data_IF_376786843008
#
_entry.id   IF_376786843008
#
_cell.length_a   1.000
_cell.length_b   1.000
_cell.length_c   1.000
_cell.angle_alpha   90.00
_cell.angle_beta   90.00
_cell.angle_gamma   90.00
#
_symmetry.space_group_name_H-M   'P 1'
#
loop_
_entity.id
_entity.type
_entity.pdbx_description
1 polymer ?
#
# COMPACT_ATOMS: atom_id res chain seq x y z
N UNK A 1 -38.73 -17.80 8.20
CA UNK A 1 -38.08 -16.60 8.60
C UNK A 1 -36.61 -17.46 9.58
N UNK A 2 -35.69 -16.96 8.12
CA UNK A 2 -34.51 -17.57 8.43
C UNK A 2 -33.59 -16.32 8.98
N UNK A 3 -33.44 -16.95 10.66
CA UNK A 3 -32.74 -16.52 11.20
C UNK A 3 -30.95 -16.48 11.18
N UNK A 4 -30.24 -15.82 10.37
CA UNK A 4 -28.65 -16.08 10.23
C UNK A 4 -28.15 -15.37 11.33
N UNK A 5 -27.95 -16.54 12.43
CA UNK A 5 -27.02 -15.77 13.74
C UNK A 5 -25.33 -15.77 12.87
N UNK A 6 -25.22 -14.52 12.90
CA UNK A 6 -23.96 -13.92 12.35
C UNK A 6 -22.90 -14.25 13.26
N UNK A 7 -21.93 -15.39 12.38
CA UNK A 7 -20.49 -15.43 13.30
C UNK A 7 -20.07 -14.73 14.25
N UNK A 8 -20.12 -15.10 15.57
CA UNK A 8 -18.76 -14.82 16.59
C UNK A 8 -17.41 -15.06 15.66
N UNK A 9 -16.69 -13.46 15.92
CA UNK A 9 -15.14 -13.25 15.54
C UNK A 9 -14.76 -12.77 17.07
N UNK A 10 -14.19 -13.92 17.64
CA UNK A 10 -13.16 -13.62 18.84
C UNK A 10 -11.88 -13.73 18.15
N UNK A 11 -11.48 -12.55 17.82
CA UNK A 11 -10.34 -12.03 17.52
C UNK A 11 -9.55 -11.34 17.79
N UNK A 12 -8.51 -10.88 19.07
CA UNK A 12 -8.04 -10.09 19.17
C UNK A 12 -7.71 -8.93 18.47
N UNK A 13 -8.80 -7.45 19.15
CA UNK A 13 -8.49 -5.91 18.82
C UNK A 13 -6.61 -6.14 19.18
N UNK A 14 -6.17 -6.50 18.02
CA UNK A 14 -4.92 -5.75 18.30
C UNK A 14 -4.97 -4.32 17.33
N UNK A 15 -4.45 -3.18 18.65
CA UNK A 15 -4.45 -1.61 17.78
C UNK A 15 -4.04 -2.32 16.91
N UNK A 16 -4.67 -1.84 15.53
CA UNK A 16 -3.90 -2.16 14.33
C UNK A 16 -2.70 -0.96 13.64
N UNK A 17 -1.48 -1.30 13.89
CA UNK A 17 -0.61 -0.59 13.61
C UNK A 17 -0.81 0.14 12.31
N UNK A 18 -0.41 1.46 12.46
CA UNK A 18 -0.18 2.13 11.20
C UNK A 18 0.98 1.94 10.68
N UNK A 19 0.52 1.67 8.86
CA UNK A 19 1.51 1.48 8.28
C UNK A 19 1.46 2.55 6.92
N UNK A 20 2.79 2.71 6.85
CA UNK A 20 3.20 3.60 5.28
C UNK A 20 3.44 2.57 4.21
N UNK A 21 3.17 2.72 2.94
CA UNK A 21 3.53 1.92 1.99
C UNK A 21 5.07 2.68 1.22
N UNK A 22 5.84 1.98 1.63
CA UNK A 22 7.32 2.17 1.11
C UNK A 22 7.53 2.11 -0.29
N UNK A 23 8.35 2.75 -1.02
CA UNK A 23 8.35 2.46 -2.55
C UNK A 23 9.71 2.44 -3.12
N UNK A 24 10.31 1.50 -3.54
CA UNK A 24 11.63 1.81 -3.85
C UNK A 24 11.84 1.79 -5.59
N UNK A 25 12.18 3.03 -6.33
CA UNK A 25 12.49 3.27 -7.32
C UNK A 25 13.65 2.19 -8.39
N UNK A 26 13.96 2.63 -9.45
CA UNK A 26 14.96 1.65 -9.71
C UNK A 26 16.04 2.46 -9.97
N UNK A 27 15.89 4.03 -9.76
CA UNK A 27 16.73 4.73 -9.39
C UNK A 27 17.44 4.74 -7.96
N UNK A 28 16.66 3.93 -7.43
CA UNK A 28 17.05 3.84 -5.64
C UNK A 28 16.54 5.09 -5.00
N UNK A 29 15.42 5.62 -5.37
CA UNK A 29 15.19 6.39 -4.55
C UNK A 29 14.13 5.94 -3.61
N UNK A 30 13.86 6.05 -2.06
CA UNK A 30 12.88 6.25 -1.38
C UNK A 30 11.71 7.13 -1.15
N UNK A 31 10.16 6.61 -1.73
CA UNK A 31 9.35 7.18 -1.47
C UNK A 31 8.19 6.67 -0.76
N UNK A 32 6.94 7.35 -0.66
CA UNK A 32 5.96 6.61 0.11
C UNK A 32 5.14 6.68 -0.50
N UNK A 33 3.81 5.85 -0.74
CA UNK A 33 2.68 6.00 -1.64
C UNK A 33 1.86 7.13 -1.01
N UNK A 34 1.56 8.31 -1.71
CA UNK A 34 0.90 9.19 -1.32
C UNK A 34 -0.78 8.90 -2.45
N UNK A 35 -1.55 9.24 -1.52
CA UNK A 35 -3.19 9.12 -2.28
C UNK A 35 -3.58 10.75 -1.94
N UNK A 36 -4.15 11.37 -3.00
CA UNK A 36 -4.63 12.72 -2.92
C UNK A 36 -4.21 13.51 -1.61
N UNK A 37 -2.64 13.97 -2.24
CA UNK A 37 -1.71 14.86 -1.38
C UNK A 37 -1.56 14.10 0.27
N UNK A 38 -1.35 13.24 0.52
CA UNK A 38 -1.08 12.71 1.79
C UNK A 38 -0.45 11.48 1.39
N UNK A 39 0.30 11.34 2.41
CA UNK A 39 1.15 9.64 2.68
C UNK A 39 -0.41 9.32 3.06
N UNK A 40 -0.67 7.80 2.47
CA UNK A 40 -1.49 6.98 3.07
C UNK A 40 -1.48 6.17 3.72
N UNK A 41 -1.34 6.06 5.10
CA UNK A 41 -1.66 5.58 6.23
C UNK A 41 -2.90 4.35 6.05
N UNK A 42 -2.52 2.80 6.70
CA UNK A 42 -2.95 1.63 5.86
C UNK A 42 -2.61 0.94 7.52
N UNK A 43 -4.04 0.18 7.59
CA UNK A 43 -4.01 -0.78 8.76
C UNK A 43 -3.09 -1.80 8.70
N UNK A 44 -2.04 -2.67 9.31
CA UNK A 44 -1.43 -3.44 9.49
C UNK A 44 -1.67 -4.88 8.20
N UNK A 45 -3.39 -5.73 8.12
CA UNK A 45 -3.71 -6.38 7.40
C UNK A 45 -3.65 -5.66 5.65
N UNK A 46 -3.90 -4.62 5.57
CA UNK A 46 -4.14 -3.74 4.33
C UNK A 46 -2.73 -3.74 4.05
N UNK A 47 -1.67 -3.27 4.59
CA UNK A 47 -0.22 -3.04 4.08
C UNK A 47 0.46 -4.52 3.75
N UNK A 48 0.26 -5.85 4.53
CA UNK A 48 0.46 -6.93 4.03
C UNK A 48 0.35 -7.04 3.23
N UNK A 49 -1.54 -6.92 2.83
CA UNK A 49 -2.10 -7.28 1.45
C UNK A 49 -1.74 -6.48 0.54
N UNK A 50 -1.50 -5.86 0.83
CA UNK A 50 -0.86 -4.55 -0.50
C UNK A 50 0.57 -5.09 -0.65
N UNK A 51 1.61 -5.23 -0.16
CA UNK A 51 2.90 -5.84 -0.25
C UNK A 51 2.46 -7.29 -1.15
N UNK A 52 2.13 -7.93 -0.41
CA UNK A 52 2.14 -9.46 -1.08
C UNK A 52 1.25 -9.22 -2.40
N UNK A 53 0.45 -8.59 -2.89
CA UNK A 53 -0.06 -8.44 -3.79
C UNK A 53 0.03 -7.61 -5.12
N UNK A 54 1.04 -6.85 -4.58
CA UNK A 54 1.72 -5.39 -5.29
C UNK A 54 2.33 -5.96 -6.89
N UNK A 55 2.08 -5.49 -7.95
CA UNK A 55 2.40 -5.55 -9.04
C UNK A 55 2.81 -4.40 -9.82
N UNK A 56 4.48 -4.48 -9.85
CA UNK A 56 4.91 -3.23 -9.74
C UNK A 56 5.09 -2.75 -11.53
N UNK A 57 4.59 -3.74 -12.60
CA UNK A 57 4.57 -3.27 -13.93
C UNK A 57 3.42 -3.32 -13.94
N UNK A 58 2.28 -3.00 -12.80
CA UNK A 58 1.21 -1.95 -13.72
C UNK A 58 1.36 -0.74 -13.10
N UNK A 59 2.04 -0.13 -12.70
CA UNK A 59 1.98 0.98 -12.06
C UNK A 59 3.45 1.77 -12.29
N UNK A 60 3.51 2.79 -12.11
CA UNK A 60 4.78 3.95 -12.29
C UNK A 60 4.37 4.66 -10.90
N UNK A 61 5.32 5.30 -10.40
CA UNK A 61 5.28 6.00 -9.32
C UNK A 61 5.74 7.49 -9.91
N UNK A 62 5.18 8.30 -9.76
CA UNK A 62 5.81 10.36 -9.30
C UNK A 62 6.48 10.86 -8.66
N UNK A 63 7.54 11.73 -8.74
CA UNK A 63 8.34 12.45 -7.24
C UNK A 63 7.86 12.63 -6.46
N UNK A 64 6.64 12.54 -6.53
CA UNK A 64 5.58 12.85 -4.65
C UNK A 64 5.02 11.62 -3.96
N UNK A 65 4.86 10.26 -5.02
CA UNK A 65 5.21 9.19 -4.56
C UNK A 65 3.36 8.77 -4.98
N UNK A 66 2.98 9.40 -5.90
CA UNK A 66 1.84 8.92 -6.52
C UNK A 66 1.51 7.84 -7.25
N UNK A 67 0.95 7.28 -7.38
CA UNK A 67 0.82 5.52 -7.89
C UNK A 67 -0.10 5.68 -9.20
N UNK A 68 0.48 5.90 -10.16
CA UNK A 68 -0.06 6.25 -11.47
C UNK A 68 0.04 5.15 -12.76
N UNK A 69 -0.79 4.90 -13.86
CA UNK A 69 -0.81 3.85 -15.05
C UNK A 69 0.83 4.26 -15.59
N UNK A 70 1.91 3.07 -15.83
CA UNK A 70 3.28 3.31 -16.21
C UNK A 70 3.31 4.44 -17.01
N UNK A 71 3.99 5.09 -17.20
CA UNK A 71 3.90 6.23 -18.58
C UNK A 71 5.27 6.62 -18.37
N UNK A 72 6.55 6.26 -19.16
CA UNK A 72 7.65 6.02 -19.40
C UNK A 72 8.56 7.62 -19.59
N UNK A 73 7.81 8.53 -19.77
CA UNK A 73 8.13 9.84 -19.60
C UNK A 73 8.06 10.85 -18.63
N UNK A 74 7.19 10.00 -17.82
CA UNK A 74 6.57 10.62 -16.59
C UNK A 74 6.73 9.99 -15.13
N UNK A 75 6.88 8.69 -15.65
CA UNK A 75 6.58 7.91 -14.00
C UNK A 75 8.10 6.93 -14.11
N UNK A 76 8.48 7.03 -12.55
CA UNK A 76 9.46 5.75 -12.20
C UNK A 76 9.32 4.95 -12.08
N UNK A 77 10.08 3.37 -12.39
CA UNK A 77 9.52 1.90 -12.60
C UNK A 77 9.72 1.95 -10.94
N UNK A 78 9.05 1.06 -10.73
CA UNK A 78 9.16 0.55 -8.99
C UNK A 78 9.59 -1.00 -8.86
N UNK A 79 10.73 -1.08 -8.41
CA UNK A 79 11.59 -2.60 -7.92
C UNK A 79 10.91 -3.15 -7.21
N UNK A 80 10.46 -2.38 -5.80
CA UNK A 80 9.90 -3.45 -4.58
C UNK A 80 9.40 -2.03 -3.69
N UNK A 81 8.01 -2.70 -3.28
CA UNK A 81 7.31 -2.04 -2.38
C UNK A 81 7.18 -2.61 -0.98
N UNK A 82 7.26 -2.17 0.40
CA UNK A 82 7.44 -2.46 2.09
C UNK A 82 6.56 -1.47 2.45
N UNK A 83 6.17 -2.50 3.48
CA UNK A 83 5.57 -1.71 4.65
C UNK A 83 6.21 -1.09 5.55
N UNK A 84 6.01 0.02 5.73
CA UNK A 84 6.76 0.63 7.04
C UNK A 84 6.07 1.21 8.30
N UNK A 85 6.13 1.44 9.48
CA UNK A 85 5.33 1.25 10.99
C UNK A 85 5.33 2.90 10.79
N UNK A 86 4.20 3.56 11.07
CA UNK A 86 4.31 4.91 11.13
C UNK A 86 5.12 5.71 12.68
#
# INVERSE_FOLDING_TARGET
MGIFKKGEALGSETIPGRYKIRITTEDGDTLYWNKRGGIHIVDEDVARIFVAHFKPELFGVLPDGSLISPDPDRTRRIVKVEMERE
#
